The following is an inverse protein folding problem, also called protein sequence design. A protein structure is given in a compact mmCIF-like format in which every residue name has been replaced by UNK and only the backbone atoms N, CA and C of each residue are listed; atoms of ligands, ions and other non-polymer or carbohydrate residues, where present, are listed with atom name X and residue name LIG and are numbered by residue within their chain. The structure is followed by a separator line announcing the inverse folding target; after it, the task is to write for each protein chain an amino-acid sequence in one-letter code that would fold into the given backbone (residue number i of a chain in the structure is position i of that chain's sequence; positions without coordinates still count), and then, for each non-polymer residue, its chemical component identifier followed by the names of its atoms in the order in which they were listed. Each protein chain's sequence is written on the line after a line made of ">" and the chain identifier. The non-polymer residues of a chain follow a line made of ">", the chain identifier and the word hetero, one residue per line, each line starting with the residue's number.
data_IF_041600136744
#
_entry.id   IF_041600136744
#
_cell.length_a   1.000
_cell.length_b   1.000
_cell.length_c   1.000
_cell.angle_alpha   90.00
_cell.angle_beta   90.00
_cell.angle_gamma   90.00
#
_symmetry.space_group_name_H-M   'P 1'
#
loop_
_entity.id
_entity.type
_entity.pdbx_description
1 polymer ?
#
# COMPACT_ATOMS: atom_id res chain seq x y z
N UNK A 1 24.89 -8.67 26.93
CA UNK A 1 23.77 -7.82 26.90
C UNK A 1 23.66 -6.61 25.64
N UNK A 2 22.92 -7.06 24.66
CA UNK A 2 22.81 -6.39 23.17
C UNK A 2 22.28 -5.18 23.28
N UNK A 3 23.50 -3.99 22.70
CA UNK A 3 22.74 -2.59 23.00
C UNK A 3 21.57 -2.43 22.37
N UNK A 4 20.57 -1.60 22.95
CA UNK A 4 19.34 -1.57 22.33
C UNK A 4 19.33 -1.02 20.93
N UNK A 5 17.79 -1.58 19.62
CA UNK A 5 17.66 -1.26 18.54
C UNK A 5 18.07 0.00 18.48
N UNK A 6 18.85 0.62 17.19
CA UNK A 6 18.68 1.99 16.48
C UNK A 6 17.34 2.75 16.10
N UNK A 7 17.06 1.59 15.03
CA UNK A 7 15.87 1.41 14.36
C UNK A 7 14.70 0.72 15.63
N UNK A 8 13.75 1.49 15.40
CA UNK A 8 12.74 1.20 16.42
C UNK A 8 11.28 1.72 15.85
N UNK A 9 10.39 0.59 16.13
CA UNK A 9 8.64 0.69 15.74
C UNK A 9 8.05 2.39 15.16
N UNK A 10 8.76 3.69 16.34
CA UNK A 10 8.47 4.49 16.51
C UNK A 10 9.60 5.40 15.27
N UNK A 11 10.73 4.78 15.20
CA UNK A 11 11.34 5.39 13.79
C UNK A 11 10.30 5.81 12.83
N UNK A 12 10.03 4.11 12.30
CA UNK A 12 9.08 3.50 11.01
C UNK A 12 7.77 4.07 10.98
N UNK A 13 6.96 4.10 11.93
CA UNK A 13 5.86 5.11 11.93
C UNK A 13 6.05 6.57 12.04
N UNK A 14 6.95 7.00 12.22
CA UNK A 14 7.04 8.53 12.18
C UNK A 14 7.43 8.88 10.76
N UNK A 15 8.41 8.05 9.90
CA UNK A 15 8.62 8.19 8.38
C UNK A 15 7.55 7.52 7.58
N UNK A 16 7.11 7.08 7.83
CA UNK A 16 5.59 6.22 7.24
C UNK A 16 4.60 7.54 7.23
N UNK A 17 4.55 8.07 8.23
CA UNK A 17 3.64 9.24 8.57
C UNK A 17 3.90 10.50 7.57
N UNK A 18 5.59 10.69 7.89
CA UNK A 18 5.86 11.90 6.85
C UNK A 18 6.06 11.41 5.72
N UNK A 19 6.42 10.42 5.29
CA UNK A 19 6.20 10.07 4.09
C UNK A 19 4.73 10.05 2.99
N UNK A 20 3.45 9.66 3.71
CA UNK A 20 2.16 9.48 3.62
C UNK A 20 1.70 10.98 3.70
N UNK A 21 1.65 12.01 4.40
CA UNK A 21 1.82 13.47 3.81
C UNK A 21 2.40 13.97 2.87
N UNK A 22 3.48 13.56 2.65
CA UNK A 22 3.73 13.97 1.25
C UNK A 22 3.23 13.66 0.12
N UNK A 23 3.00 12.29 0.16
CA UNK A 23 2.09 11.44 -1.05
C UNK A 23 0.39 12.08 -0.98
N UNK A 24 0.36 12.03 0.53
CA UNK A 24 -1.50 12.66 -0.09
C UNK A 24 -1.25 14.30 -0.53
N UNK A 25 0.03 15.24 -0.22
CA UNK A 25 -0.14 16.75 -0.80
C UNK A 25 0.41 16.51 -2.85
N UNK A 26 1.04 15.70 -2.49
CA UNK A 26 1.65 15.45 -4.19
C UNK A 26 0.58 14.78 -5.18
N UNK A 27 -0.67 14.51 -4.19
CA UNK A 27 -1.91 13.62 -5.20
C UNK A 27 -3.14 14.63 -5.01
N UNK A 28 -3.07 16.10 -4.08
CA UNK A 28 -3.65 16.58 -4.10
C UNK A 28 -4.62 17.23 -5.64
N UNK A 29 -4.01 17.63 -6.22
CA UNK A 29 -4.03 18.37 -7.31
C UNK A 29 -5.07 17.08 -8.26
N UNK A 30 -4.67 15.88 -8.08
CA UNK A 30 -5.63 14.74 -9.09
C UNK A 30 -6.87 14.76 -8.64
N UNK A 31 -7.00 15.63 -7.61
CA UNK A 31 -8.46 15.00 -6.80
C UNK A 31 -8.42 13.28 -5.98
N UNK A 32 -7.46 13.09 -6.64
CA UNK A 32 -7.50 11.11 -6.17
C UNK A 32 -7.07 10.96 -4.82
N UNK A 33 -7.30 10.54 -4.15
CA UNK A 33 -6.95 10.08 -2.62
C UNK A 33 -6.04 9.38 -2.43
N UNK A 34 -5.17 9.10 -1.24
CA UNK A 34 -4.53 8.29 -1.27
C UNK A 34 -4.69 6.05 -1.49
N UNK A 35 -5.94 6.14 -0.91
CA UNK A 35 -7.20 4.85 -0.67
C UNK A 35 -6.80 4.71 -2.07
N UNK A 36 -7.64 5.67 -2.75
CA UNK A 36 -7.74 5.13 -4.30
C UNK A 36 -6.38 4.76 -5.15
N UNK A 37 -5.46 5.73 -5.10
CA UNK A 37 -4.40 5.57 -5.27
C UNK A 37 -3.54 4.26 -4.87
N UNK A 38 -3.28 3.82 -3.54
CA UNK A 38 -3.16 2.60 -3.15
C UNK A 38 -3.90 1.36 -3.62
N UNK A 39 -5.64 1.41 -3.71
CA UNK A 39 -6.21 0.43 -4.60
C UNK A 39 -5.84 0.19 -5.77
N UNK A 40 -5.57 1.30 -6.46
CA UNK A 40 -5.18 1.22 -7.97
C UNK A 40 -3.81 0.49 -8.18
N UNK A 41 -2.58 0.69 -7.65
CA UNK A 41 -1.53 0.62 -7.32
C UNK A 41 -1.38 -1.36 -7.09
N UNK A 42 -2.22 -1.90 -6.37
CA UNK A 42 -2.17 -2.99 -5.46
C UNK A 42 -2.78 -3.86 -6.63
N UNK A 43 -3.83 -3.11 -7.55
CA UNK A 43 -4.22 -4.43 -8.75
C UNK A 43 -3.28 -4.07 -9.72
N UNK A 44 -2.63 -2.79 -10.01
CA UNK A 44 -2.08 -2.90 -11.38
C UNK A 44 -0.97 -3.92 -11.08
N UNK A 45 0.23 -3.39 -9.68
CA UNK A 45 1.08 -4.35 -9.58
C UNK A 45 1.21 -5.86 -9.12
N UNK A 46 0.05 -6.32 -8.55
CA UNK A 46 0.08 -7.66 -8.35
C UNK A 46 -1.07 -8.16 -9.20
N UNK A 47 -1.73 -7.64 -10.24
CA UNK A 47 -2.08 -8.35 -11.16
C UNK A 47 -3.43 -8.61 -10.87
N UNK A 48 -4.18 -9.73 -11.65
CA UNK A 48 -5.71 -9.72 -11.11
C UNK A 48 -5.41 -11.06 -10.02
N UNK A 49 -6.20 -10.58 -8.83
CA UNK A 49 -6.67 -11.58 -7.97
C UNK A 49 -7.96 -11.95 -7.16
N UNK A 50 -8.46 -12.71 -6.46
CA UNK A 50 -9.38 -13.29 -5.87
C UNK A 50 -10.11 -11.88 -5.18
N UNK A 51 -11.52 -11.67 -5.20
CA UNK A 51 -12.05 -10.11 -4.79
C UNK A 51 -11.89 -10.42 -3.31
N UNK A 52 -12.39 -11.31 -2.34
CA UNK A 52 -12.30 -11.64 -1.18
C UNK A 52 -10.81 -11.02 -0.85
N UNK A 53 -9.90 -12.01 -1.28
CA UNK A 53 -8.55 -11.31 -1.18
C UNK A 53 -7.86 -9.99 -1.59
N UNK A 54 -8.27 -9.43 -2.06
CA UNK A 54 -8.43 -8.03 -2.36
C UNK A 54 -8.55 -7.32 -1.26
N UNK A 55 -10.26 -7.77 -1.05
CA UNK A 55 -10.88 -7.07 0.32
C UNK A 55 -10.49 -7.38 1.53
N UNK A 56 -9.67 -8.49 2.00
CA UNK A 56 -9.08 -8.76 2.90
C UNK A 56 -7.48 -8.26 3.01
N UNK A 57 -6.96 -8.18 2.13
CA UNK A 57 -5.51 -7.44 1.49
C UNK A 57 -5.76 -6.13 2.32
N UNK A 58 -6.44 -5.33 1.66
CA UNK A 58 -6.91 -4.14 1.56
C UNK A 58 -7.15 -3.62 3.48
N UNK A 59 -8.70 -4.47 3.93
CA UNK A 59 -8.86 -4.17 5.43
C UNK A 59 -7.97 -4.64 6.77
N UNK A 60 -7.27 -5.90 5.96
CA UNK A 60 -5.57 -5.82 6.97
C UNK A 60 -4.45 -5.11 6.62
N UNK A 61 -4.68 -3.80 6.44
CA UNK A 61 -3.51 -2.70 6.57
C UNK A 61 -4.27 -1.38 7.39
N UNK A 62 -3.18 -1.51 8.27
CA UNK A 62 -3.84 -0.67 9.59
C UNK A 62 -3.17 0.79 9.15
N UNK A 63 -1.97 0.97 8.18
CA UNK A 63 -1.71 2.09 7.72
C UNK A 63 -2.87 2.81 6.59
N UNK A 64 -4.00 1.64 6.08
CA UNK A 64 -5.31 2.35 5.45
C UNK A 64 -5.79 3.14 6.18
N UNK A 65 -6.37 2.35 7.48
CA UNK A 65 -7.38 3.22 8.62
C UNK A 65 -8.64 2.65 8.11
N UNK A 66 -9.23 1.66 7.14
CA UNK A 66 -10.39 1.40 6.16
C UNK A 66 -10.86 0.21 7.19
N UNK A 67 -12.14 0.34 7.11
CA UNK A 67 -13.10 -0.82 7.65
C UNK A 67 -13.39 -1.67 6.07
N UNK A 68 -13.75 -2.64 6.52
CA UNK A 68 -14.25 -3.73 5.90
C UNK A 68 -15.49 -3.27 5.14
N UNK A 69 -16.22 -2.16 5.36
CA UNK A 69 -17.44 -1.62 4.65
C UNK A 69 -16.57 -0.12 3.61
N UNK A 70 -15.76 0.62 4.27
CA UNK A 70 -15.41 1.51 3.44
C UNK A 70 -14.35 0.88 2.81
N UNK A 71 -13.54 -0.31 2.56
CA UNK A 71 -12.81 -0.96 1.19
C UNK A 71 -13.67 -1.88 0.31
N UNK A 72 -15.12 -1.72 0.78
CA UNK A 72 -16.19 -1.92 -0.34
C UNK A 72 -16.72 -1.10 -0.78
N UNK A 73 -16.45 0.26 -0.26
CA UNK A 73 -17.05 0.86 -1.23
C UNK A 73 -16.09 1.88 -2.07
N UNK A 74 -14.81 1.75 -1.19
CA UNK A 74 -13.57 2.27 -2.31
C UNK A 74 -13.57 1.53 -3.55
N UNK A 75 -13.81 0.18 -3.65
CA UNK A 75 -13.78 -0.66 -4.94
C UNK A 75 -14.81 -0.25 -5.77
N UNK A 76 -15.78 -0.72 -4.92
CA UNK A 76 -17.03 -0.25 -6.08
C UNK A 76 -16.55 1.15 -6.27
N UNK A 77 -16.59 2.46 -5.83
CA UNK A 77 -16.44 3.53 -6.88
C UNK A 77 -15.26 3.49 -7.77
N UNK A 78 -14.63 2.58 -7.10
CA UNK A 78 -12.85 2.37 -8.75
C UNK A 78 -13.83 1.34 -9.93
N UNK A 79 -14.73 0.83 -9.49
CA UNK A 79 -15.55 0.35 -10.70
C UNK A 79 -16.82 0.82 -11.67
N UNK A 80 -17.11 1.73 -10.60
CA UNK A 80 -17.93 3.09 -11.24
C UNK A 80 -17.01 3.55 -12.30
N UNK A 81 -15.99 4.16 -11.73
CA UNK A 81 -15.18 4.86 -12.74
C UNK A 81 -14.89 4.17 -13.94
N UNK A 82 -14.75 2.53 -14.16
CA UNK A 82 -14.48 2.41 -14.62
C UNK A 82 -12.47 2.15 -14.82
N UNK A 83 -12.44 1.83 -13.47
CA UNK A 83 -10.95 1.84 -13.18
C UNK A 83 -10.56 0.67 -12.58
N UNK A 84 -11.58 -0.32 -12.30
CA UNK A 84 -11.35 -1.35 -12.00
C UNK A 84 -12.73 -2.43 -12.38
N UNK A 85 -12.39 -3.44 -12.21
CA UNK A 85 -13.43 -4.70 -12.49
C UNK A 85 -13.76 -5.67 -11.47
N UNK A 86 -14.72 -6.47 -11.54
CA UNK A 86 -14.80 -7.44 -10.66
C UNK A 86 -13.98 -7.34 -9.23
N UNK A 87 -14.36 -6.10 -8.71
CA UNK A 87 -14.15 -6.06 -7.18
C UNK A 87 -14.84 -6.59 -6.15
N UNK A 88 -16.46 -6.57 -6.75
CA UNK A 88 -17.19 -6.86 -5.46
C UNK A 88 -16.62 -8.40 -4.98
N UNK A 89 -16.89 -8.61 -3.73
CA UNK A 89 -16.53 -9.76 -2.54
C UNK A 89 -17.14 -10.68 -3.05
N UNK A 90 -18.18 -10.72 -3.80
CA UNK A 90 -18.69 -12.03 -4.28
C UNK A 90 -18.61 -11.92 -5.90
N UNK A 91 -18.09 -11.45 -6.58
CA UNK A 91 -17.42 -11.27 -8.42
C UNK A 91 -17.18 -12.66 -8.22
N UNK A 92 -17.29 -13.22 -9.52
CA UNK A 92 -17.26 -14.85 -10.37
C UNK A 92 -15.69 -14.60 -11.26
N UNK A 93 -15.15 -13.28 -11.51
CA UNK A 93 -14.13 -12.83 -12.24
C UNK A 93 -13.18 -12.13 -10.84
N UNK A 94 -11.79 -12.45 -11.63
CA UNK A 94 -10.37 -11.91 -10.57
C UNK A 94 -10.70 -10.59 -10.72
N UNK A 95 -10.59 -9.78 -9.65
CA UNK A 95 -10.24 -8.29 -9.40
C UNK A 95 -9.27 -7.59 -10.35
N UNK A 96 -9.16 -6.67 -10.97
CA UNK A 96 -8.44 -6.03 -11.77
C UNK A 96 -8.09 -4.87 -12.25
N UNK A 97 -6.87 -4.23 -12.43
CA UNK A 97 -7.57 -3.01 -13.12
C UNK A 97 -7.73 -3.04 -14.34
N UNK A 98 -8.55 -2.31 -14.75
CA UNK A 98 -8.46 -1.45 -16.24
C UNK A 98 -7.82 -1.22 -17.14
N UNK A 99 -7.66 -0.63 -18.84
CA UNK A 99 -6.76 0.01 -19.18
C UNK A 99 -6.69 1.21 -18.81
N UNK A 100 -8.13 2.06 -18.45
CA UNK A 100 -7.78 3.27 -17.78
C UNK A 100 -7.73 3.57 -16.62
N UNK A 101 -7.64 2.31 -15.47
CA UNK A 101 -7.30 2.38 -14.50
C UNK A 101 -5.73 2.65 -14.36
N UNK A 102 -5.18 1.63 -14.93
CA UNK A 102 -3.35 1.23 -15.34
C UNK A 102 -2.73 2.76 -15.82
N UNK A 103 -3.33 3.00 -16.77
CA UNK A 103 -3.04 4.81 -17.34
C UNK A 103 -3.29 5.91 -16.41
N UNK A 104 -4.22 5.61 -15.42
CA UNK A 104 -4.26 6.57 -14.23
C UNK A 104 -3.64 6.45 -13.24
N UNK A 105 -3.05 4.99 -12.99
CA UNK A 105 -2.02 4.95 -12.01
C UNK A 105 -0.51 6.11 -12.74
N UNK A 106 -0.37 5.49 -14.12
CA UNK A 106 1.17 5.86 -14.27
C UNK A 106 0.78 7.38 -14.23
N UNK A 107 -0.14 8.21 -14.60
CA UNK A 107 -0.51 9.99 -14.25
C UNK A 107 -0.07 10.18 -12.87
N UNK A 108 -0.95 9.39 -11.81
CA UNK A 108 -1.14 9.67 -10.40
C UNK A 108 1.12 9.46 -10.33
N UNK A 109 1.31 8.18 -10.73
CA UNK A 109 2.75 8.66 -10.51
C UNK A 109 3.65 9.88 -11.13
N UNK A 110 3.27 9.69 -12.22
CA UNK A 110 3.87 11.15 -12.97
C UNK A 110 4.07 12.06 -12.26
N UNK A 111 2.31 12.39 -10.93
CA UNK A 111 2.65 13.49 -10.48
C UNK A 111 3.28 13.56 -9.40
N UNK A 112 3.43 12.21 -8.56
CA UNK A 112 3.92 11.92 -7.64
C UNK A 112 5.70 12.35 -7.73
N UNK A 113 5.89 11.83 -8.75
CA UNK A 113 7.54 11.86 -8.89
C UNK A 113 8.79 12.68 -8.67
N UNK A 114 7.91 14.03 -8.84
CA UNK A 114 8.59 15.01 -8.55
C UNK A 114 9.43 15.27 -6.68
N UNK A 115 8.26 14.88 -6.31
CA UNK A 115 8.14 14.96 -4.55
C UNK A 115 8.82 13.26 -4.21
N UNK A 116 9.01 12.16 -4.95
CA UNK A 116 9.60 11.17 -4.87
C UNK A 116 10.98 11.09 -4.83
N UNK A 117 11.28 12.02 -5.84
CA UNK A 117 13.05 12.29 -6.53
C UNK A 117 13.74 13.86 -5.57
N UNK A 118 12.87 14.37 -4.61
CA UNK A 118 13.15 15.37 -3.79
C UNK A 118 13.15 14.11 -2.45
N UNK A 119 12.12 13.50 -1.90
CA UNK A 119 12.70 13.00 -0.63
C UNK A 119 13.81 12.13 -0.40
N UNK A 120 14.41 11.45 -1.95
CA UNK A 120 15.30 10.68 -1.76
C UNK A 120 16.67 11.05 -2.20
N UNK A 121 16.43 12.58 -2.21
CA UNK A 121 17.73 13.64 -2.51
C UNK A 121 18.67 13.51 -1.82
N UNK A 122 19.99 13.43 -1.92
CA UNK A 122 21.12 13.66 -0.88
C UNK A 122 21.42 12.65 -0.35
N UNK A 123 20.54 11.30 -0.55
CA UNK A 123 20.89 10.05 0.47
C UNK A 123 22.12 8.64 -0.37
N UNK A 124 22.83 8.69 0.33
CA UNK A 124 24.04 7.53 -0.92
C UNK A 124 22.75 6.31 -1.19
N UNK A 125 23.09 5.85 -2.64
CA UNK A 125 22.24 4.65 -2.68
C UNK A 125 22.63 3.33 -2.23
N UNK A 126 23.95 3.43 -1.43
CA UNK A 126 24.14 2.47 -0.46
C UNK A 126 23.65 2.34 0.89
N UNK A 127 23.04 3.34 1.32
CA UNK A 127 22.41 3.35 2.64
C UNK A 127 20.70 2.75 2.21
N UNK A 128 20.50 3.52 1.38
CA UNK A 128 19.14 3.48 0.74
C UNK A 128 19.23 1.57 0.47
N UNK A 129 20.19 0.75 0.07
CA UNK A 129 19.59 -0.21 -0.12
C UNK A 129 19.91 -1.30 1.29
N UNK A 130 20.79 -0.47 2.14
CA UNK A 130 21.36 -1.14 3.29
C UNK A 130 19.77 -0.79 3.98
N UNK A 131 18.86 0.23 3.91
CA UNK A 131 17.58 0.57 4.86
C UNK A 131 16.79 -0.49 4.35
N UNK A 132 16.14 -0.14 3.17
CA UNK A 132 15.11 -1.36 1.94
C UNK A 132 16.09 -3.28 2.58
N UNK A 133 16.69 -3.59 2.87
CA UNK A 133 17.32 -4.70 3.17
C UNK A 133 16.61 -5.10 4.76
N UNK A 134 16.80 -4.28 5.70
CA UNK A 134 16.60 -3.76 7.16
C UNK A 134 15.32 -3.98 7.00
N UNK A 135 14.54 -2.99 6.48
CA UNK A 135 13.02 -2.72 6.65
C UNK A 135 11.85 -4.08 5.93
N UNK A 136 12.98 -4.69 4.89
CA UNK A 136 12.30 -6.21 4.42
C UNK A 136 12.71 -6.87 5.66
N UNK A 137 13.90 -7.58 6.05
CA UNK A 137 14.08 -8.34 6.82
C UNK A 137 12.76 -7.96 8.41
N UNK A 138 12.76 -6.89 8.43
CA UNK A 138 11.71 -6.62 9.83
C UNK A 138 10.13 -6.76 9.60
N UNK A 139 9.97 -6.66 7.99
CA UNK A 139 8.66 -7.00 7.61
C UNK A 139 8.78 -8.08 8.22
N UNK A 140 9.20 -9.21 7.41
CA UNK A 140 9.25 -10.59 7.39
C UNK A 140 8.78 -10.97 8.59
N UNK A 141 10.02 -11.04 9.02
CA UNK A 141 10.40 -11.06 11.11
C UNK A 141 8.91 -10.91 11.81
N UNK A 142 8.52 -9.56 11.91
CA UNK A 142 6.47 -8.86 11.96
C UNK A 142 5.56 -10.36 11.85
N UNK A 143 5.88 -10.86 10.60
CA UNK A 143 4.42 -11.60 9.98
C UNK A 143 5.08 -13.12 10.35
N UNK A 144 5.82 -13.82 10.62
CA UNK A 144 7.16 -14.92 10.82
C UNK A 144 6.36 -14.84 12.50
N UNK A 145 6.18 -13.98 13.09
CA UNK A 145 5.97 -13.97 14.82
C UNK A 145 4.67 -13.98 14.71
N UNK A 146 3.90 -13.08 14.27
CA UNK A 146 2.82 -12.79 14.25
C UNK A 146 2.57 -14.36 13.79
N UNK A 147 2.14 -15.19 12.88
CA UNK A 147 2.16 -16.84 12.57
C UNK A 147 2.35 -17.71 13.62
N UNK A 148 3.39 -17.40 14.36
CA UNK A 148 3.99 -18.34 15.61
C UNK A 148 3.09 -18.07 16.90
N UNK A 149 2.53 -16.81 17.04
CA UNK A 149 1.78 -15.98 18.03
C UNK A 149 0.04 -16.66 18.16
N UNK A 150 -0.25 -16.84 16.60
CA UNK A 150 -1.80 -17.37 16.25
C UNK A 150 -1.63 -19.15 17.05
N UNK A 151 -2.64 -19.36 18.06
CA UNK A 151 -2.75 -20.77 18.51
C UNK A 151 -3.25 -22.08 17.76
N UNK A 152 -2.87 -22.94 17.78
CA UNK A 152 -3.01 -24.04 17.73
C UNK A 152 -4.61 -24.49 18.38
N UNK A 153 -5.73 -24.02 17.35
CA UNK A 153 -7.30 -24.42 18.11
C UNK A 153 -7.15 -25.91 18.49
N UNK A 154 -7.43 -26.08 19.38
CA UNK A 154 -7.58 -27.44 19.95
C UNK A 154 -9.12 -27.81 20.00
#
# INVERSE_FOLDING_TARGET
>A
MAPPPILTGQDIAEAQGAVTRLLERALEPTGVSRHEYVALRVLVVRGPQGPRELHAFLANQPQLGLSADAVAELLAGLEEGGHATGTAQDSSGPAQATPEGAALLARLNEAAAPSIRALYAGFVPEDLAVAHRVLVGVTARADELVAQAAPVAS
#
